data_IF_990041597964
#
_entry.id   IF_990041597964
#
_cell.length_a   1.000
_cell.length_b   1.000
_cell.length_c   1.000
_cell.angle_alpha   90.00
_cell.angle_beta   90.00
_cell.angle_gamma   90.00
#
_symmetry.space_group_name_H-M   'P 1'
#
loop_
_entity.id
_entity.type
_entity.pdbx_description
1 polymer ?
#
# COMPACT_ATOMS: atom_id res chain seq x y z
N UNK A 1 6.78 9.53 -1.20
CA UNK A 1 5.55 8.82 -0.66
C UNK A 1 6.07 8.30 0.82
N UNK A 2 7.53 8.24 0.78
CA UNK A 2 8.12 7.82 2.56
C UNK A 2 9.00 8.76 2.34
N UNK A 3 8.98 9.85 3.11
CA UNK A 3 10.27 10.63 3.52
C UNK A 3 9.82 10.81 5.30
N UNK A 4 11.59 11.11 5.93
CA UNK A 4 12.77 10.56 5.23
C UNK A 4 12.82 8.97 4.49
N UNK A 5 13.73 9.21 3.72
CA UNK A 5 14.09 7.95 2.80
C UNK A 5 14.29 6.49 4.11
N UNK A 6 13.80 5.52 3.47
CA UNK A 6 14.26 4.32 4.74
C UNK A 6 16.08 4.11 4.73
N UNK A 7 16.31 3.76 5.86
CA UNK A 7 17.21 3.61 5.97
C UNK A 7 17.84 1.72 4.99
N UNK A 8 16.88 1.07 6.19
CA UNK A 8 16.53 -0.39 6.14
C UNK A 8 15.50 -0.97 5.37
N UNK A 9 14.86 -2.21 4.97
CA UNK A 9 13.99 -2.70 4.39
C UNK A 9 13.79 -3.67 5.04
N UNK A 10 12.53 -4.48 5.64
CA UNK A 10 12.22 -5.31 6.40
C UNK A 10 11.28 -6.20 5.30
N UNK A 11 11.60 -7.20 4.61
CA UNK A 11 10.58 -8.12 3.98
C UNK A 11 10.10 -9.31 4.71
N UNK A 12 9.06 -9.45 5.05
CA UNK A 12 7.87 -10.64 6.13
C UNK A 12 7.58 -11.07 4.99
N UNK A 13 7.42 -12.43 4.92
CA UNK A 13 6.79 -13.48 3.84
C UNK A 13 5.63 -14.48 4.53
N UNK A 14 4.70 -14.83 3.98
CA UNK A 14 3.93 -15.72 4.45
C UNK A 14 4.60 -17.05 3.73
N UNK A 15 5.06 -17.18 2.04
CA UNK A 15 5.22 -18.28 1.61
C UNK A 15 6.67 -17.53 0.98
N UNK A 16 7.58 -18.91 0.42
CA UNK A 16 9.01 -18.62 0.10
C UNK A 16 8.87 -18.20 -1.66
N UNK A 17 9.53 -17.13 -2.16
CA UNK A 17 9.15 -16.70 -3.68
C UNK A 17 10.59 -17.01 -4.13
N UNK A 18 10.71 -16.10 -5.60
CA UNK A 18 11.91 -16.80 -6.15
C UNK A 18 12.07 -14.48 -5.90
N UNK A 19 10.80 -14.28 -5.79
CA UNK A 19 11.22 -12.58 -5.30
C UNK A 19 11.92 -12.26 -4.00
N UNK A 20 11.38 -13.29 -3.44
CA UNK A 20 12.44 -13.44 -1.74
C UNK A 20 13.72 -13.50 -1.99
N UNK A 21 14.16 -14.58 -2.59
CA UNK A 21 15.20 -14.41 -3.00
C UNK A 21 16.24 -13.64 -3.83
N UNK A 22 15.47 -13.14 -4.66
CA UNK A 22 15.88 -11.67 -4.95
C UNK A 22 16.00 -10.25 -4.44
N UNK A 23 15.24 -10.00 -3.54
CA UNK A 23 15.45 -8.95 -2.38
C UNK A 23 16.65 -9.89 -1.38
N UNK A 24 16.98 -10.75 -1.13
CA UNK A 24 17.63 -10.92 -0.38
C UNK A 24 19.32 -10.91 -1.11
N UNK A 25 18.97 -11.23 -2.51
CA UNK A 25 20.47 -11.00 -3.15
C UNK A 25 21.10 -9.60 -3.09
N UNK A 26 19.86 -8.30 -3.21
CA UNK A 26 19.93 -7.49 -3.76
C UNK A 26 19.92 -6.29 -2.36
N UNK A 27 20.04 -7.16 -0.86
CA UNK A 27 20.67 -6.49 0.51
C UNK A 27 19.49 -6.43 0.92
N UNK A 28 18.18 -6.53 0.80
CA UNK A 28 17.02 -6.30 1.70
C UNK A 28 17.38 -7.57 2.94
N UNK A 29 16.61 -7.41 4.07
CA UNK A 29 16.05 -8.19 4.98
C UNK A 29 15.14 -8.81 5.02
N UNK A 30 15.38 -9.99 4.87
CA UNK A 30 14.02 -11.02 4.81
C UNK A 30 13.75 -11.68 6.08
N UNK A 31 12.37 -11.88 6.11
CA UNK A 31 11.81 -12.58 7.34
C UNK A 31 10.58 -13.48 7.14
N UNK A 32 11.06 -14.74 7.49
CA UNK A 32 9.48 -15.67 7.34
C UNK A 32 8.96 -15.85 8.16
N UNK A 33 7.47 -15.42 8.20
CA UNK A 33 5.99 -14.73 8.92
C UNK A 33 6.00 -13.67 9.20
N UNK A 34 5.34 -13.40 10.65
CA UNK A 34 5.22 -11.69 10.91
C UNK A 34 6.36 -11.97 12.19
N UNK A 35 6.86 -10.72 11.83
CA UNK A 35 8.39 -10.48 12.50
C UNK A 35 7.63 -9.79 13.77
N UNK A 36 8.98 -10.61 14.91
CA UNK A 36 8.80 -10.23 16.12
C UNK A 36 9.04 -8.82 16.71
N UNK A 37 8.72 -7.95 17.52
CA UNK A 37 9.05 -6.46 17.93
C UNK A 37 10.38 -6.36 18.04
N UNK A 38 11.00 -7.10 18.08
CA UNK A 38 12.59 -7.27 18.47
C UNK A 38 13.44 -6.66 17.50
N UNK A 39 12.87 -8.20 16.37
CA UNK A 39 13.40 -7.66 14.91
C UNK A 39 13.50 -6.15 14.54
N UNK A 40 11.98 -5.98 14.89
CA UNK A 40 11.88 -4.52 14.13
C UNK A 40 12.47 -3.21 14.99
N UNK A 41 12.92 -3.57 15.70
CA UNK A 41 13.95 -2.70 17.03
C UNK A 41 15.17 -2.63 16.49
N UNK A 42 15.69 -3.74 15.88
CA UNK A 42 16.70 -3.94 15.24
C UNK A 42 17.16 -3.48 14.25
N UNK A 43 16.16 -3.22 13.27
CA UNK A 43 16.53 -2.49 11.91
C UNK A 43 17.21 -0.78 12.55
N UNK A 44 18.04 -0.54 11.10
CA UNK A 44 18.43 0.74 11.04
C UNK A 44 17.56 2.03 10.55
N UNK A 45 17.17 3.06 11.71
CA UNK A 45 16.09 3.58 11.41
C UNK A 45 16.27 5.06 10.51
N UNK A 46 15.37 5.58 9.91
CA UNK A 46 13.86 5.31 9.49
C UNK A 46 14.16 4.16 9.08
N UNK A 47 13.09 2.44 9.16
CA UNK A 47 12.92 1.72 8.30
C UNK A 47 11.87 1.54 7.78
N UNK A 48 11.49 0.40 6.68
CA UNK A 48 10.46 0.29 6.34
C UNK A 48 10.16 -1.62 6.19
N UNK A 49 8.92 -1.41 7.13
CA UNK A 49 8.32 -2.99 7.09
C UNK A 49 7.46 -3.50 6.21
N UNK A 50 7.58 -4.47 5.11
CA UNK A 50 6.43 -5.02 4.44
C UNK A 50 6.70 -6.30 4.71
N UNK A 51 5.02 -6.53 5.01
CA UNK A 51 4.48 -7.53 5.32
C UNK A 51 3.35 -7.94 4.06
N UNK A 52 4.14 -9.50 3.50
CA UNK A 52 3.77 -9.67 2.31
C UNK A 52 2.96 -11.16 2.52
N UNK A 53 1.73 -11.73 2.24
CA UNK A 53 1.13 -12.84 2.30
C UNK A 53 1.13 -13.24 4.15
N UNK A 54 0.88 -12.28 4.70
CA UNK A 54 0.99 -12.91 5.96
C UNK A 54 -0.71 -12.45 7.19
N UNK A 55 -1.65 -12.04 6.06
CA UNK A 55 -3.40 -11.73 6.55
C UNK A 55 -3.84 -12.99 7.83
N UNK A 56 -3.93 -14.05 6.85
CA UNK A 56 -3.99 -15.15 8.15
C UNK A 56 -3.32 -15.43 9.11
N UNK A 57 -1.97 -15.02 9.19
CA UNK A 57 -1.04 -15.53 10.03
C UNK A 57 -0.60 -14.05 11.10
N UNK A 58 -1.09 -13.31 10.78
CA UNK A 58 -0.87 -11.85 11.98
C UNK A 58 -2.32 -11.88 13.13
N UNK A 59 -1.71 -11.10 14.30
CA UNK A 59 -3.18 -11.21 14.91
C UNK A 59 -3.42 -9.79 14.77
N UNK A 60 -4.97 -9.61 14.95
CA UNK A 60 -5.14 -8.06 14.75
C UNK A 60 -5.10 -6.82 15.64
N UNK A 61 -4.75 -8.07 16.87
CA UNK A 61 -4.09 -6.87 18.03
C UNK A 61 -2.82 -6.19 17.60
N UNK A 62 -1.91 -7.20 17.06
CA UNK A 62 -0.66 -6.84 16.61
C UNK A 62 -0.30 -6.13 15.53
N UNK A 63 -1.45 -6.13 14.49
CA UNK A 63 -1.43 -5.55 13.24
C UNK A 63 -2.09 -4.20 13.37
N UNK A 64 -3.44 -4.28 14.39
CA UNK A 64 -3.39 -2.91 14.62
C UNK A 64 -2.47 -1.78 15.93
N UNK A 65 -1.62 -2.49 16.37
CA UNK A 65 -0.35 -2.02 17.35
C UNK A 65 0.14 -1.11 16.04
N UNK A 66 0.76 -2.00 15.19
CA UNK A 66 1.82 -1.80 14.58
C UNK A 66 0.94 -0.51 13.07
N UNK A 67 0.18 -0.78 13.16
CA UNK A 67 0.00 0.84 11.85
C UNK A 67 -0.57 1.91 12.64
N UNK A 68 -0.72 1.89 14.39
CA UNK A 68 -0.86 2.79 14.88
C UNK A 68 0.00 3.48 15.80
N UNK A 69 0.94 3.21 17.28
CA UNK A 69 1.34 3.39 18.16
C UNK A 69 2.88 3.30 17.99
N UNK A 70 3.04 2.02 17.25
CA UNK A 70 4.58 1.43 17.29
C UNK A 70 5.13 2.04 16.15
N UNK A 71 4.63 2.15 15.12
CA UNK A 71 5.23 2.64 13.90
C UNK A 71 5.66 4.48 13.65
N UNK A 72 5.02 4.88 14.58
CA UNK A 72 5.53 6.33 15.24
C UNK A 72 6.49 6.54 16.44
N UNK A 73 6.68 5.29 17.00
CA UNK A 73 7.82 5.10 18.21
C UNK A 73 8.66 4.28 17.58
N UNK A 74 8.91 3.56 16.37
CA UNK A 74 9.87 2.84 16.43
C UNK A 74 10.14 3.24 14.69
N UNK A 75 10.13 4.46 14.73
CA UNK A 75 10.50 4.88 13.68
C UNK A 75 10.42 4.26 12.06
N UNK A 76 8.80 3.84 11.91
CA UNK A 76 9.42 3.01 10.61
C UNK A 76 8.22 3.31 9.51
N UNK A 77 7.96 3.17 8.59
CA UNK A 77 7.21 3.05 7.57
C UNK A 77 6.74 1.69 7.82
N UNK A 78 4.92 1.45 7.45
CA UNK A 78 5.08 0.16 7.26
C UNK A 78 3.84 -0.21 5.69
N UNK A 79 4.25 -1.36 5.06
CA UNK A 79 3.00 -1.73 3.83
C UNK A 79 2.29 -3.15 4.38
N UNK A 80 1.03 -3.04 4.05
CA UNK A 80 0.80 -4.26 4.32
C UNK A 80 0.18 -4.88 2.71
N UNK A 81 0.63 -6.26 2.17
CA UNK A 81 0.06 -5.97 1.07
C UNK A 81 -1.23 -7.61 1.76
N UNK A 82 -2.47 -7.57 0.52
CA UNK A 82 -3.51 -8.14 1.16
C UNK A 82 -4.70 -8.27 -0.62
N UNK A 83 -5.05 -9.30 -0.27
CA UNK A 83 -6.52 -9.73 -1.09
C UNK A 83 -7.43 -9.22 -0.32
N UNK A 84 -7.86 -8.94 0.92
CA UNK A 84 -8.75 -8.58 1.15
C UNK A 84 -8.73 -7.29 1.86
N UNK A 85 -9.00 -6.29 1.62
CA UNK A 85 -8.80 -4.68 2.30
C UNK A 85 -10.11 -5.02 3.31
N UNK A 86 -11.08 -5.31 3.16
CA UNK A 86 -12.05 -5.69 4.15
C UNK A 86 -12.69 -6.64 5.26
N UNK A 87 -11.25 -7.31 5.47
CA UNK A 87 -10.73 -8.16 6.53
C UNK A 87 -11.38 -7.70 7.90
N UNK A 88 -12.05 -8.48 8.63
CA UNK A 88 -12.55 -7.55 9.56
C UNK A 88 -10.84 -7.09 10.29
N UNK A 89 -9.77 -7.66 10.69
CA UNK A 89 -8.52 -7.44 10.97
C UNK A 89 -8.13 -6.32 10.50
N UNK A 90 -8.05 -5.87 9.68
CA UNK A 90 -7.26 -4.52 8.99
C UNK A 90 -8.40 -3.37 9.00
N UNK A 91 -9.72 -3.40 9.87
CA UNK A 91 -10.29 -1.81 10.25
C UNK A 91 -9.38 -1.14 10.41
N UNK A 92 -8.29 -1.56 11.69
CA UNK A 92 -7.76 -0.45 12.28
C UNK A 92 -6.99 -0.09 11.51
N UNK A 93 -5.88 -1.18 10.65
CA UNK A 93 -5.13 -0.52 9.56
C UNK A 93 -5.26 0.13 8.37
N UNK A 94 -6.80 -0.17 8.03
CA UNK A 94 -7.00 0.99 6.69
C UNK A 94 -7.62 1.79 7.43
N UNK A 95 -7.59 2.95 8.46
CA UNK A 95 -8.42 3.54 8.82
C UNK A 95 -7.34 4.92 9.17
N UNK A 96 -6.34 4.07 9.29
CA UNK A 96 -4.54 4.46 10.02
C UNK A 96 -3.90 4.56 8.65
N UNK A 97 -3.71 4.50 8.01
CA UNK A 97 -3.39 4.12 6.62
C UNK A 97 -3.49 5.45 5.96
N UNK A 98 -2.17 5.67 5.70
CA UNK A 98 -2.18 7.67 4.65
C UNK A 98 -2.35 7.41 3.19
N UNK A 99 -1.83 6.44 2.80
CA UNK A 99 -1.78 5.87 1.35
C UNK A 99 -2.84 4.45 0.97
N UNK A 100 -3.17 4.47 0.30
CA UNK A 100 -3.66 3.38 -0.91
C UNK A 100 -3.60 2.65 -1.70
N UNK A 101 -3.06 1.63 -2.05
CA UNK A 101 -2.58 1.35 -3.13
C UNK A 101 -3.79 -0.47 -3.75
N UNK A 102 -4.67 0.37 -4.95
CA UNK A 102 -5.51 -0.66 -5.48
C UNK A 102 -4.97 -1.18 -6.61
N UNK A 103 -5.15 -2.29 -6.75
CA UNK A 103 -5.05 -3.22 -8.22
C UNK A 103 -6.03 -3.74 -8.94
N UNK A 104 -5.97 -4.41 -9.89
CA UNK A 104 -7.54 -4.85 -10.48
C UNK A 104 -7.71 -5.98 -9.94
N UNK A 105 -9.10 -5.72 -8.96
CA UNK A 105 -10.02 -6.94 -8.47
C UNK A 105 -11.59 -7.27 -8.74
N UNK A 106 -11.13 -8.20 -9.96
CA UNK A 106 -12.96 -8.23 -10.59
C UNK A 106 -13.69 -8.98 -9.92
N UNK A 107 -13.65 -9.51 -8.71
CA UNK A 107 -14.46 -10.30 -7.77
C UNK A 107 -14.47 -8.70 -6.40
N UNK A 108 -13.69 -8.15 -6.81
CA UNK A 108 -13.95 -6.88 -5.17
C UNK A 108 -14.64 -6.22 -5.66
N UNK A 109 -15.51 -5.78 -6.91
CA UNK A 109 -16.60 -4.32 -7.04
C UNK A 109 -17.43 -4.12 -5.85
N UNK A 110 -18.04 -4.87 -4.96
CA UNK A 110 -18.90 -4.72 -3.96
C UNK A 110 -17.67 -3.52 -2.93
N UNK A 111 -16.62 -4.46 -2.61
CA UNK A 111 -15.23 -3.83 -2.06
C UNK A 111 -14.68 -2.22 -2.25
N UNK A 112 -14.59 -2.18 -3.66
CA UNK A 112 -14.31 -1.04 -4.01
C UNK A 112 -15.27 -0.15 -4.20
N UNK A 113 -16.55 -0.47 -4.25
CA UNK A 113 -17.57 0.70 -4.17
C UNK A 113 -17.65 1.21 -2.82
N UNK A 114 -17.50 0.07 -1.65
CA UNK A 114 -18.18 0.59 -0.44
C UNK A 114 -16.66 1.21 0.10
N UNK A 115 -15.75 1.01 -0.71
CA UNK A 115 -14.06 2.11 -0.24
C UNK A 115 -14.70 3.71 -0.48
N UNK A 116 -15.04 3.49 -2.11
CA UNK A 116 -15.33 4.78 -2.70
C UNK A 116 -16.28 5.64 -2.02
N UNK A 117 -17.49 5.24 -1.20
CA UNK A 117 -18.29 5.57 -0.64
C UNK A 117 -18.19 6.07 0.73
N UNK A 118 -17.15 5.69 1.28
CA UNK A 118 -16.56 6.12 2.71
C UNK A 118 -15.15 6.82 2.42
N UNK A 119 -14.51 7.16 1.29
CA UNK A 119 -13.56 7.75 0.90
C UNK A 119 -14.24 9.34 0.10
N UNK A 120 -14.81 9.26 -0.78
CA UNK A 120 -15.42 10.34 -1.69
C UNK A 120 -17.03 10.23 -1.39
N UNK A 121 -18.00 10.60 -0.58
CA UNK A 121 -19.16 10.88 0.07
C UNK A 121 -19.66 11.66 -1.24
N UNK A 122 -20.63 11.46 -1.89
CA UNK A 122 -21.25 11.92 -2.94
C UNK A 122 -20.20 12.32 -4.20
N UNK A 123 -19.15 11.78 -4.18
CA UNK A 123 -18.76 11.59 -5.24
C UNK A 123 -18.05 10.26 -5.90
N UNK A 124 -18.86 9.12 -5.51
CA UNK A 124 -18.73 7.65 -6.01
C UNK A 124 -18.34 7.71 -7.05
N UNK A 125 -18.92 8.01 -8.22
CA UNK A 125 -18.85 8.08 -9.66
C UNK A 125 -17.31 8.59 -10.26
N UNK A 126 -17.18 9.45 -9.72
CA UNK A 126 -15.70 9.80 -9.81
C UNK A 126 -14.98 8.97 -9.35
N UNK A 127 -14.78 8.72 -8.41
CA UNK A 127 -13.88 7.57 -7.27
C UNK A 127 -13.82 6.11 -8.72
N UNK A 128 -15.28 5.21 -8.72
CA UNK A 128 -15.46 3.98 -9.70
C UNK A 128 -14.68 4.46 -10.70
N UNK A 129 -14.76 5.91 -11.56
CA UNK A 129 -14.00 6.25 -12.76
C UNK A 129 -12.25 5.88 -12.98
N UNK A 130 -12.12 6.84 -11.81
CA UNK A 130 -10.41 6.97 -11.67
C UNK A 130 -10.02 5.46 -11.92
N UNK A 131 -11.01 4.61 -10.70
CA UNK A 131 -10.40 3.11 -10.39
C UNK A 131 -10.73 2.04 -11.73
N UNK A 132 -11.79 2.74 -12.62
CA UNK A 132 -11.54 2.00 -13.64
C UNK A 132 -10.28 2.12 -15.21
N UNK A 133 -10.20 3.36 -15.27
CA UNK A 133 -9.12 4.21 -15.98
C UNK A 133 -8.11 3.74 -15.41
N UNK A 134 -7.32 3.74 -13.80
CA UNK A 134 -6.53 3.49 -13.32
C UNK A 134 -5.65 1.88 -13.62
N UNK A 135 -6.90 0.82 -13.65
CA UNK A 135 -6.86 -0.51 -13.34
C UNK A 135 -7.07 -1.20 -14.50
N UNK A 136 -7.13 -0.21 -15.64
CA UNK A 136 -7.56 -0.92 -17.06
C UNK A 136 -6.55 -2.25 -17.62
N UNK A 137 -5.37 -1.24 -17.23
CA UNK A 137 -4.07 -2.27 -18.30
C UNK A 137 -3.37 -3.22 -17.28
N UNK A 138 -3.26 -4.50 -17.83
CA UNK A 138 -2.28 -4.98 -16.47
C UNK A 138 -1.07 -4.65 -15.90
N UNK A 139 -1.32 -5.26 -14.32
CA UNK A 139 0.30 -4.42 -13.97
C UNK A 139 -0.02 -3.06 -12.92
N UNK A 140 -1.54 -2.41 -13.58
CA UNK A 140 -2.03 -0.74 -13.12
C UNK A 140 -2.11 -0.93 -11.77
N UNK A 141 -2.86 0.52 -11.81
CA UNK A 141 -3.23 0.31 -10.08
C UNK A 141 -3.28 1.99 -9.78
N UNK A 142 -4.29 2.30 -8.67
CA UNK A 142 -5.21 3.37 -8.68
C UNK A 142 -4.37 3.38 -7.38
N UNK A 143 -3.43 4.62 -7.29
CA UNK A 143 -2.83 5.23 -5.92
C UNK A 143 -4.21 5.50 -5.54
N UNK A 144 -4.02 6.28 -3.94
CA UNK A 144 -4.89 6.79 -3.10
C UNK A 144 -3.98 7.75 -2.06
N UNK A 145 -4.35 9.24 -1.73
CA UNK A 145 -3.52 9.83 -1.18
C UNK A 145 -4.30 10.23 0.19
N UNK A 146 -4.42 9.73 1.31
CA UNK A 146 -5.01 10.28 2.27
C UNK A 146 -3.99 10.95 3.66
N UNK A 147 -2.90 11.34 2.54
CA UNK A 147 -2.35 12.20 4.05
C UNK A 147 -2.77 13.66 4.58
N UNK A 148 -3.31 13.46 5.59
CA UNK A 148 -3.88 15.29 5.94
C UNK A 148 -3.62 16.45 5.49
N UNK A 149 -1.79 16.52 5.54
CA UNK A 149 -1.31 17.15 4.71
C UNK A 149 -1.00 17.61 2.87
N UNK A 150 -1.56 16.69 2.55
CA UNK A 150 -1.75 16.81 1.00
C UNK A 150 -2.55 17.64 0.45
N UNK A 151 -2.17 18.41 -0.81
CA UNK A 151 -3.17 18.33 -1.75
C UNK A 151 -4.14 17.55 -1.72
N UNK A 152 -5.10 18.44 -1.71
CA UNK A 152 -7.20 17.31 -2.35
C UNK A 152 -7.46 16.81 -3.33
N UNK A 153 -6.16 17.92 -4.89
CA UNK A 153 -6.38 17.80 -6.04
C UNK A 153 -5.53 16.75 -6.74
N UNK A 154 -4.61 16.22 -5.74
CA UNK A 154 -3.66 15.47 -5.89
C UNK A 154 -4.15 13.72 -5.58
N UNK A 155 -5.43 13.64 -4.92
CA UNK A 155 -6.15 12.64 -4.41
C UNK A 155 -5.65 11.02 -4.79
N UNK A 156 -5.98 11.15 -5.91
CA UNK A 156 -6.04 9.70 -7.38
C UNK A 156 -5.50 9.92 -8.31
N UNK A 157 -4.06 9.12 -8.01
CA UNK A 157 -2.76 9.06 -9.05
C UNK A 157 -2.58 7.60 -9.47
N UNK A 158 -2.44 7.12 -10.61
CA UNK A 158 -1.29 6.24 -11.20
C UNK A 158 -0.38 6.58 -11.81
N UNK A 159 0.47 5.33 -12.01
CA UNK A 159 1.82 5.15 -12.89
C UNK A 159 2.70 6.69 -12.08
N UNK A 160 2.50 6.33 -10.72
CA UNK A 160 3.89 7.23 -9.48
C UNK A 160 5.04 6.65 -9.37
N UNK A 161 4.92 4.95 -9.51
CA UNK A 161 6.47 4.63 -9.63
C UNK A 161 6.74 3.55 -10.97
N UNK A 162 7.62 3.38 -11.23
CA UNK A 162 7.95 3.19 -12.87
C UNK A 162 8.24 1.86 -12.82
N UNK A 163 7.41 0.29 -12.55
CA UNK A 163 7.60 -0.66 -12.82
C UNK A 163 7.58 -1.16 -13.78
N UNK A 164 7.93 -0.71 -15.19
CA UNK A 164 7.83 -1.18 -16.29
C UNK A 164 8.66 -0.51 -17.53
N UNK A 165 9.76 0.01 -16.77
CA UNK A 165 11.51 0.73 -17.25
C UNK A 165 12.26 -0.53 -18.01
N UNK A 166 11.28 -2.14 -17.98
CA UNK A 166 12.09 -2.93 -19.01
C UNK A 166 11.95 -3.33 -20.49
N UNK A 167 10.93 -2.16 -20.71
CA UNK A 167 9.89 -2.35 -22.07
C UNK A 167 9.94 -1.07 -22.96
N UNK A 168 10.68 0.06 -23.48
CA UNK A 168 10.31 0.96 -24.38
C UNK A 168 9.33 1.85 -24.74
N UNK A 169 9.28 2.79 -23.49
CA UNK A 169 8.60 4.00 -23.73
C UNK A 169 9.38 5.42 -23.18
N UNK A 170 9.48 6.40 -23.78
CA UNK A 170 10.21 7.67 -23.38
C UNK A 170 8.88 8.52 -22.43
N UNK A 171 7.63 8.09 -22.63
CA UNK A 171 6.69 8.72 -21.96
C UNK A 171 5.90 8.12 -20.87
N UNK A 172 7.07 8.37 -19.60
CA UNK A 172 6.52 7.90 -18.24
C UNK A 172 5.16 9.12 -17.73
N UNK A 173 4.09 9.36 -18.14
CA UNK A 173 2.92 10.44 -17.36
C UNK A 173 2.42 9.69 -16.29
N UNK A 174 2.65 10.50 -14.88
CA UNK A 174 1.96 10.73 -13.79
C UNK A 174 0.35 11.32 -14.46
N UNK A 175 -0.12 10.02 -14.30
CA UNK A 175 -1.99 10.45 -14.56
C UNK A 175 -2.41 10.85 -12.95
N UNK A 176 -3.13 11.81 -13.39
CA UNK A 176 -3.91 12.84 -11.97
C UNK A 176 -5.18 12.68 -12.41
N UNK A 177 -5.93 12.04 -12.12
CA UNK A 177 -7.60 12.15 -11.72
C UNK A 177 -8.33 13.38 -11.30
N UNK A 178 -8.75 14.25 -11.75
CA UNK A 178 -9.56 15.15 -11.45
C UNK A 178 -10.97 14.94 -11.51
N UNK A 179 -11.81 15.97 -10.06
CA UNK A 179 -13.29 15.73 -10.26
C UNK A 179 -13.90 16.78 -11.54
N UNK A 180 -14.71 15.97 -11.84
CA UNK A 180 -15.51 16.95 -12.88
C UNK A 180 -15.92 18.50 -11.83
N UNK A 181 -15.76 19.51 -12.60
CA UNK A 181 -16.69 20.66 -12.26
C UNK A 181 -17.39 20.93 -12.27
N UNK A 182 -18.41 21.09 -11.51
CA UNK A 182 -19.88 20.83 -11.38
C UNK A 182 -20.25 22.37 -12.21
#
# INVERSE_FOLDING_TARGET
MIDPQPKSILYCYGEFSLLVSQLQRDGISVYSGVPPEELIKNQQKPSLIILDDLLYSIDEKYLSELFTKKSHHLDFGIVFVTQNLFEKKLRVARQNSMYLVLTRAPNGALSIRNLGVQLFPGKLEYFLDAYRQATRDKYSYLFIDLHPSSDTTLRLRTNIYDFLKQKDSDNFETTIFLPKSN
#
